data_IF_186303638646
#
_entry.id   IF_186303638646
#
_cell.length_a   1.000
_cell.length_b   1.000
_cell.length_c   1.000
_cell.angle_alpha   90.00
_cell.angle_beta   90.00
_cell.angle_gamma   90.00
#
_symmetry.space_group_name_H-M   'P 1'
#
loop_
_entity.id
_entity.type
_entity.pdbx_description
1 polymer ?
#
# COMPACT_ATOMS: atom_id res chain seq x y z
N UNK A 1 48.55 36.22 17.09
CA UNK A 1 48.24 36.33 19.03
C UNK A 1 47.54 35.60 19.21
N UNK A 2 46.47 35.99 18.97
CA UNK A 2 44.86 35.63 19.38
C UNK A 2 44.92 34.16 19.24
N UNK A 3 45.13 33.53 17.90
CA UNK A 3 45.14 31.88 17.95
C UNK A 3 46.04 31.04 18.67
N UNK A 4 47.34 31.29 19.07
CA UNK A 4 48.31 30.82 19.40
C UNK A 4 47.65 31.03 21.11
N UNK A 5 47.06 32.02 21.71
CA UNK A 5 46.17 32.32 22.79
C UNK A 5 44.88 31.09 23.29
N UNK A 6 44.37 30.81 22.23
CA UNK A 6 43.27 30.00 21.97
C UNK A 6 43.60 28.43 22.29
N UNK A 7 44.72 28.27 20.94
CA UNK A 7 45.34 27.27 21.19
C UNK A 7 45.63 26.66 22.81
N UNK A 8 46.53 27.49 23.46
CA UNK A 8 47.12 27.44 24.44
C UNK A 8 46.06 27.31 25.89
N UNK A 9 44.86 27.71 25.80
CA UNK A 9 43.44 27.86 26.45
C UNK A 9 42.73 26.72 26.56
N UNK A 10 42.96 25.79 25.13
CA UNK A 10 42.22 24.62 24.75
C UNK A 10 43.29 23.73 25.40
N UNK A 11 44.94 23.32 25.49
CA UNK A 11 45.80 22.50 26.15
C UNK A 11 45.52 22.77 27.43
N UNK A 12 45.54 24.03 27.86
CA UNK A 12 44.99 24.42 29.59
C UNK A 12 44.04 23.65 30.37
N UNK A 13 43.13 23.25 29.54
CA UNK A 13 41.44 23.67 29.79
C UNK A 13 41.89 21.71 29.92
N UNK A 14 42.55 20.95 28.84
CA UNK A 14 42.31 19.19 28.84
C UNK A 14 43.31 19.04 30.01
N UNK A 15 44.67 19.59 30.10
CA UNK A 15 45.52 19.24 31.41
C UNK A 15 45.14 19.62 32.77
N UNK A 16 43.95 20.72 32.72
CA UNK A 16 43.08 20.94 34.20
C UNK A 16 41.95 19.88 34.45
N UNK A 17 41.61 19.76 33.21
CA UNK A 17 40.61 18.02 33.63
C UNK A 17 41.20 16.91 33.26
N UNK A 18 42.60 16.70 32.97
CA UNK A 18 43.00 15.25 32.79
C UNK A 18 42.33 14.88 31.68
N UNK A 19 41.83 15.46 30.52
CA UNK A 19 41.08 15.06 29.49
C UNK A 19 42.14 14.97 28.03
N UNK A 20 41.98 13.80 27.72
CA UNK A 20 42.79 13.45 26.41
C UNK A 20 42.58 13.86 25.23
N UNK A 21 43.30 14.68 24.25
CA UNK A 21 42.97 15.71 23.13
C UNK A 21 42.99 14.45 21.97
N UNK A 22 41.50 14.43 21.28
CA UNK A 22 41.42 13.28 20.38
C UNK A 22 41.47 13.65 19.47
N UNK A 23 41.03 15.34 19.26
CA UNK A 23 41.30 15.95 17.42
C UNK A 23 42.26 16.37 17.32
N UNK A 24 42.73 16.15 16.00
CA UNK A 24 44.00 17.16 15.15
C UNK A 24 43.48 18.41 15.51
N UNK A 25 44.83 18.69 16.33
CA UNK A 25 44.81 20.98 16.50
C UNK A 25 45.87 21.36 15.55
N UNK A 26 45.35 21.81 14.94
CA UNK A 26 46.16 22.88 14.16
C UNK A 26 46.42 23.80 13.71
N UNK A 27 47.51 24.95 13.59
CA UNK A 27 47.97 26.30 13.67
C UNK A 27 48.27 26.88 12.08
N UNK A 28 47.57 27.16 11.57
CA UNK A 28 48.05 27.99 9.85
C UNK A 28 48.02 29.53 9.92
N UNK A 29 49.05 29.38 10.31
CA UNK A 29 49.67 31.05 10.01
C UNK A 29 48.99 31.61 11.38
N UNK A 30 47.84 32.49 10.84
CA UNK A 30 47.23 33.58 12.27
C UNK A 30 45.84 32.81 12.41
N UNK A 31 45.74 31.08 11.99
CA UNK A 31 44.27 30.71 12.41
C UNK A 31 44.62 29.32 13.29
N UNK A 32 43.75 29.32 14.48
CA UNK A 32 43.49 28.07 14.96
C UNK A 32 42.53 26.98 14.35
N UNK A 33 42.93 26.09 14.41
CA UNK A 33 41.81 24.96 13.70
C UNK A 33 41.72 23.61 14.33
N UNK A 34 40.73 23.26 14.65
CA UNK A 34 40.53 21.91 14.82
C UNK A 34 39.73 21.33 14.05
N UNK A 35 40.46 19.91 13.82
CA UNK A 35 40.06 18.78 12.35
C UNK A 35 39.32 17.88 13.18
N UNK A 36 37.78 18.24 13.29
CA UNK A 36 36.97 17.37 13.80
C UNK A 36 36.61 15.78 12.98
N UNK A 37 37.32 15.85 11.61
CA UNK A 37 37.52 14.60 11.15
C UNK A 37 38.77 13.64 10.64
N UNK A 38 39.89 14.25 11.91
CA UNK A 38 41.22 13.87 12.27
C UNK A 38 41.46 13.61 13.40
N UNK A 39 41.10 12.08 14.21
CA UNK A 39 41.89 11.56 15.06
C UNK A 39 43.19 11.70 15.41
N UNK A 40 43.62 11.74 16.64
CA UNK A 40 45.27 11.83 16.80
C UNK A 40 45.57 10.17 17.91
N UNK A 41 43.83 9.91 18.51
CA UNK A 41 44.09 8.83 18.96
C UNK A 41 43.55 7.61 18.17
N UNK A 42 44.26 6.80 17.85
CA UNK A 42 43.88 5.27 17.41
C UNK A 42 42.12 4.87 17.56
N UNK A 43 41.10 5.46 17.28
CA UNK A 43 40.31 5.28 17.97
C UNK A 43 39.71 3.72 17.31
N UNK A 44 39.47 3.04 18.63
CA UNK A 44 39.61 1.74 18.43
C UNK A 44 38.48 1.51 17.82
N UNK A 45 37.95 0.76 16.47
CA UNK A 45 37.10 0.53 15.75
C UNK A 45 35.99 -0.40 16.50
N UNK A 46 35.06 -0.20 17.47
CA UNK A 46 34.25 -1.08 17.89
C UNK A 46 33.93 -1.76 16.82
N UNK A 47 34.00 -2.79 17.10
CA UNK A 47 33.64 -4.21 16.15
C UNK A 47 32.10 -3.77 16.22
N UNK A 48 31.43 -3.98 14.59
CA UNK A 48 30.05 -2.96 14.62
C UNK A 48 29.49 -4.95 15.25
N UNK A 49 28.55 -4.06 15.88
CA UNK A 49 27.68 -4.92 16.54
C UNK A 49 27.02 -6.42 15.43
N UNK A 50 26.96 -7.64 15.91
CA UNK A 50 26.45 -8.37 14.97
C UNK A 50 25.04 -8.93 15.49
N UNK A 51 24.10 -8.23 15.06
CA UNK A 51 22.44 -8.02 15.27
C UNK A 51 21.95 -9.57 14.84
N UNK A 52 21.23 -10.92 15.67
CA UNK A 52 20.47 -11.45 15.28
C UNK A 52 18.86 -11.56 15.04
N UNK A 53 18.25 -12.06 14.28
CA UNK A 53 16.76 -12.25 14.38
C UNK A 53 16.51 -12.85 15.56
N UNK A 54 16.00 -11.84 16.38
CA UNK A 54 15.45 -13.07 17.80
C UNK A 54 14.46 -13.84 17.51
N UNK A 55 14.48 -15.22 18.24
CA UNK A 55 13.54 -15.83 18.19
C UNK A 55 12.32 -15.52 19.61
N UNK A 56 11.21 -15.62 18.85
CA UNK A 56 9.91 -15.70 20.20
C UNK A 56 9.49 -16.43 19.71
N UNK A 57 8.82 -16.99 21.03
CA UNK A 57 7.89 -18.22 21.29
C UNK A 57 6.15 -18.15 20.19
N UNK A 58 6.48 -17.25 19.68
CA UNK A 58 4.71 -16.89 18.55
C UNK A 58 4.98 -16.27 17.30
N UNK A 59 5.97 -15.54 17.16
CA UNK A 59 6.13 -14.90 16.03
C UNK A 59 7.50 -15.85 15.20
N UNK A 60 7.03 -15.79 13.57
CA UNK A 60 8.00 -16.34 13.02
C UNK A 60 9.19 -15.60 12.30
N UNK A 61 10.10 -15.94 12.72
CA UNK A 61 11.33 -15.44 11.92
C UNK A 61 11.38 -15.75 10.79
N UNK A 62 11.87 -14.24 9.59
CA UNK A 62 11.64 -14.16 8.83
C UNK A 62 12.62 -15.24 7.77
N UNK A 63 13.57 -15.61 8.33
CA UNK A 63 14.41 -16.61 7.67
C UNK A 63 13.78 -17.89 7.39
N UNK A 64 12.60 -18.27 8.41
CA UNK A 64 12.17 -19.41 8.20
C UNK A 64 11.04 -19.19 7.15
N UNK A 65 10.36 -17.61 7.04
CA UNK A 65 9.00 -17.38 6.58
C UNK A 65 9.69 -17.36 4.95
N UNK A 66 10.74 -17.66 4.84
CA UNK A 66 11.56 -17.81 3.09
C UNK A 66 11.77 -19.29 2.78
N UNK A 67 11.63 -20.12 4.07
CA UNK A 67 11.87 -21.46 3.66
C UNK A 67 10.61 -21.76 3.22
N UNK A 68 9.41 -21.21 4.34
CA UNK A 68 7.79 -22.11 3.84
C UNK A 68 7.40 -21.32 2.49
N UNK A 69 8.29 -20.50 2.13
CA UNK A 69 7.85 -19.67 0.94
C UNK A 69 8.25 -20.36 -0.10
N UNK A 70 9.18 -20.96 -0.07
CA UNK A 70 10.14 -22.13 -1.22
C UNK A 70 9.03 -23.61 -1.47
N UNK A 71 8.76 -23.93 0.03
CA UNK A 71 7.71 -24.99 0.04
C UNK A 71 6.16 -24.50 -0.25
N UNK A 72 5.78 -23.95 0.07
CA UNK A 72 4.72 -23.17 -0.45
C UNK A 72 4.80 -22.93 -2.22
N UNK A 73 6.01 -21.93 -2.81
CA UNK A 73 5.87 -21.98 -4.16
C UNK A 73 5.97 -23.08 -4.92
N UNK A 74 6.64 -24.58 -4.18
CA UNK A 74 7.03 -25.78 -4.94
C UNK A 74 5.62 -25.93 -5.11
N UNK A 75 4.78 -26.12 -4.29
CA UNK A 75 3.18 -26.54 -4.33
C UNK A 75 2.71 -26.48 -5.07
N UNK A 76 2.46 -24.96 -5.10
CA UNK A 76 1.31 -23.91 -5.76
C UNK A 76 1.86 -22.26 -6.27
N UNK A 77 2.86 -23.00 -7.45
CA UNK A 77 3.64 -21.89 -8.10
C UNK A 77 2.77 -20.79 -8.52
N UNK A 78 1.45 -20.47 -8.60
CA UNK A 78 0.29 -19.53 -8.89
C UNK A 78 0.60 -18.88 -8.05
N UNK A 79 0.65 -19.09 -6.57
CA UNK A 79 0.31 -18.36 -5.80
C UNK A 79 -0.98 -18.72 -4.40
N UNK A 80 -1.98 -19.49 -5.26
CA UNK A 80 -2.87 -20.59 -4.47
C UNK A 80 -3.14 -21.95 -4.89
N UNK A 81 -3.17 -22.24 -3.61
CA UNK A 81 -3.64 -23.50 -2.84
C UNK A 81 -5.09 -24.06 -2.71
N UNK A 82 -5.72 -25.43 -2.57
CA UNK A 82 -6.41 -26.09 -1.81
C UNK A 82 -6.24 -25.28 -0.10
N UNK A 83 -7.35 -25.15 0.86
CA UNK A 83 -6.82 -24.89 2.19
C UNK A 83 -6.52 -26.08 2.75
N UNK A 84 -7.13 -27.18 2.53
CA UNK A 84 -6.55 -28.41 3.06
C UNK A 84 -5.28 -29.01 2.40
N UNK A 85 -4.69 -28.46 1.70
CA UNK A 85 -3.02 -28.48 1.26
C UNK A 85 -2.45 -27.82 2.43
N UNK A 86 -2.46 -26.46 2.44
CA UNK A 86 -1.90 -25.51 3.36
C UNK A 86 -2.07 -26.25 4.91
N UNK A 87 -3.59 -26.86 5.36
CA UNK A 87 -2.96 -27.19 6.31
C UNK A 87 -2.21 -28.77 6.46
N UNK A 88 -2.06 -29.69 5.91
CA UNK A 88 -1.40 -30.54 5.87
C UNK A 88 -0.10 -30.43 6.07
N UNK A 89 0.32 -29.04 5.14
CA UNK A 89 1.76 -28.97 5.55
C UNK A 89 2.28 -28.23 6.32
N UNK A 90 1.00 -27.50 6.92
CA UNK A 90 1.49 -27.46 8.42
C UNK A 90 1.49 -28.16 9.83
N UNK A 91 0.55 -28.89 9.56
CA UNK A 91 0.26 -30.02 10.26
C UNK A 91 1.67 -30.78 10.20
N UNK A 92 2.16 -31.41 9.12
CA UNK A 92 3.45 -31.94 8.90
C UNK A 92 4.51 -31.70 9.85
N UNK A 93 4.76 -30.11 9.34
CA UNK A 93 5.49 -29.09 10.25
C UNK A 93 5.86 -29.03 11.47
N UNK A 94 4.61 -29.21 12.02
CA UNK A 94 4.13 -28.95 13.52
C UNK A 94 4.72 -30.13 13.93
N UNK A 95 4.01 -31.30 13.36
CA UNK A 95 4.04 -32.75 13.86
C UNK A 95 6.35 -33.58 13.88
N UNK A 96 6.75 -32.99 13.03
CA UNK A 96 7.58 -33.55 12.94
C UNK A 96 9.27 -32.72 12.91
N UNK A 97 8.67 -31.22 13.21
CA UNK A 97 9.58 -29.73 13.04
C UNK A 97 10.92 -30.41 14.28
N UNK A 98 10.64 -31.45 15.43
CA UNK A 98 11.50 -31.31 16.46
C UNK A 98 12.47 -32.96 16.06
N UNK A 99 11.75 -33.23 15.07
CA UNK A 99 13.08 -34.37 14.67
C UNK A 99 14.69 -33.78 14.81
N UNK A 100 15.35 -34.45 15.27
CA UNK A 100 16.91 -34.49 14.92
C UNK A 100 17.74 -34.06 13.94
N UNK A 101 17.96 -33.09 14.01
CA UNK A 101 19.17 -32.35 12.85
C UNK A 101 18.39 -31.87 11.60
N UNK A 102 17.14 -31.62 12.00
CA UNK A 102 16.12 -30.34 11.53
C UNK A 102 15.70 -29.58 12.00
N UNK A 103 15.54 -28.17 10.74
CA UNK A 103 15.25 -26.33 11.42
C UNK A 103 14.11 -26.55 11.92
N UNK A 104 14.34 -26.11 13.34
CA UNK A 104 12.61 -25.59 12.82
C UNK A 104 12.01 -24.54 12.43
N UNK A 105 11.03 -24.51 11.75
CA UNK A 105 10.27 -23.95 10.86
C UNK A 105 9.24 -22.72 11.28
N UNK A 106 8.84 -23.45 12.31
CA UNK A 106 7.61 -23.09 12.64
C UNK A 106 7.86 -22.46 14.15
N UNK A 107 7.03 -21.25 14.73
CA UNK A 107 7.21 -20.83 16.07
C UNK A 107 7.35 -21.74 16.93
N UNK A 108 7.73 -21.55 18.38
CA UNK A 108 7.88 -22.82 19.34
C UNK A 108 6.57 -23.45 19.75
N UNK A 109 5.57 -21.78 19.73
CA UNK A 109 4.10 -22.18 20.36
C UNK A 109 3.10 -23.24 19.19
N UNK A 110 3.70 -23.48 17.57
CA UNK A 110 2.76 -24.03 16.95
C UNK A 110 3.50 -25.92 17.06
N UNK A 111 4.50 -25.84 17.68
CA UNK A 111 4.39 -27.58 18.26
C UNK A 111 3.85 -27.90 19.15
N UNK A 112 2.94 -26.94 20.08
CA UNK A 112 2.38 -27.58 20.94
C UNK A 112 0.57 -27.75 20.26
N UNK A 113 0.27 -27.60 19.12
CA UNK A 113 -0.91 -27.23 18.55
C UNK A 113 -1.00 -28.92 18.12
N UNK A 114 -2.37 -29.11 18.34
CA UNK A 114 -2.71 -30.91 17.58
C UNK A 114 -2.86 -30.27 16.37
N UNK A 115 -2.95 -31.54 15.51
CA UNK A 115 -3.50 -31.27 14.11
C UNK A 115 -5.18 -30.82 13.87
N UNK A 116 -5.83 -31.06 15.05
CA UNK A 116 -6.73 -29.89 14.24
C UNK A 116 -6.80 -28.64 14.87
N UNK A 117 -6.35 -28.38 15.57
CA UNK A 117 -5.83 -26.84 15.98
C UNK A 117 -5.16 -25.84 14.89
N UNK A 118 -4.41 -26.59 14.45
CA UNK A 118 -3.72 -26.19 13.22
C UNK A 118 -5.12 -25.56 12.05
N UNK A 119 -5.84 -26.62 11.84
CA UNK A 119 -7.56 -26.67 10.84
C UNK A 119 -7.98 -24.84 11.58
N UNK A 120 -8.13 -25.03 13.00
CA UNK A 120 -8.88 -23.98 13.66
C UNK A 120 -8.01 -22.61 13.01
N UNK A 121 -6.98 -22.87 13.45
CA UNK A 121 -5.92 -21.74 12.81
C UNK A 121 -6.56 -20.77 11.46
N UNK A 122 -6.06 -21.90 10.71
CA UNK A 122 -6.07 -21.95 9.19
C UNK A 122 -7.74 -20.75 9.43
N UNK A 123 -9.01 -21.61 9.37
CA UNK A 123 -10.26 -21.47 9.54
C UNK A 123 -10.42 -19.92 10.06
N UNK A 124 -10.03 -19.66 11.63
CA UNK A 124 -9.78 -17.72 11.49
C UNK A 124 -8.90 -17.67 10.61
N UNK A 125 -7.86 -17.22 10.22
CA UNK A 125 -7.35 -16.66 9.47
C UNK A 125 -8.11 -16.15 8.24
N UNK A 126 -8.63 -17.70 7.36
CA UNK A 126 -9.06 -17.38 5.96
C UNK A 126 -10.98 -17.45 6.02
N UNK A 127 -11.58 -18.22 6.76
CA UNK A 127 -13.18 -18.22 7.26
C UNK A 127 -12.80 -19.91 6.07
N UNK A 128 -14.20 -19.94 6.15
CA UNK A 128 -14.49 -21.31 5.38
C UNK A 128 -14.26 -20.94 3.81
N UNK A 129 -12.90 -20.96 2.84
CA UNK A 129 -12.36 -21.33 2.08
C UNK A 129 -12.11 -22.70 1.29
N UNK A 130 -12.39 -22.72 -0.01
CA UNK A 130 -11.93 -24.18 -0.71
C UNK A 130 -10.28 -24.03 -1.10
N UNK A 131 -9.74 -22.33 -1.33
CA UNK A 131 -8.59 -22.05 -1.99
C UNK A 131 -8.23 -20.81 -1.10
N UNK A 132 -6.59 -20.74 -0.78
CA UNK A 132 -5.77 -19.77 -0.48
C UNK A 132 -4.81 -19.31 -1.07
N UNK A 133 -4.44 -17.72 -0.86
CA UNK A 133 -3.75 -17.15 -1.21
C UNK A 133 -2.75 -17.23 -0.25
N UNK A 134 -1.37 -18.36 -0.18
CA UNK A 134 -0.73 -18.59 0.75
C UNK A 134 0.53 -17.13 1.02
N UNK A 135 0.54 -15.99 -0.10
CA UNK A 135 1.36 -14.75 0.14
C UNK A 135 0.47 -14.36 0.97
N UNK A 136 -0.78 -14.67 1.44
CA UNK A 136 -1.35 -13.81 2.87
C UNK A 136 -1.05 -14.41 3.81
N UNK A 137 -0.89 -15.49 4.24
CA UNK A 137 -0.64 -16.71 5.17
C UNK A 137 0.77 -15.88 5.57
N UNK A 138 1.63 -15.46 4.71
CA UNK A 138 3.28 -15.11 4.82
C UNK A 138 3.24 -13.86 5.20
N UNK A 139 2.07 -12.96 4.84
CA UNK A 139 1.78 -11.83 5.26
C UNK A 139 1.71 -11.62 6.99
N UNK A 140 0.50 -12.50 7.21
CA UNK A 140 0.43 -12.41 8.19
C UNK A 140 1.17 -12.55 9.47
N UNK A 141 1.90 -13.67 9.25
CA UNK A 141 3.26 -14.50 9.62
C UNK A 141 4.71 -13.41 9.84
N UNK A 142 4.72 -12.75 8.72
CA UNK A 142 5.74 -11.70 8.78
C UNK A 142 5.54 -10.72 10.18
N UNK A 143 4.27 -10.26 10.93
CA UNK A 143 3.37 -9.20 11.83
C UNK A 143 4.49 -8.27 11.82
N UNK A 144 3.88 -7.83 10.78
CA UNK A 144 4.34 -6.16 10.55
C UNK A 144 3.34 -5.01 10.91
N UNK A 145 3.53 -4.24 11.59
CA UNK A 145 2.94 -2.68 11.26
C UNK A 145 1.74 -2.36 10.26
N UNK A 146 0.68 -2.43 11.00
CA UNK A 146 -0.32 -1.82 9.93
C UNK A 146 -0.12 -0.51 9.73
N UNK A 147 -0.58 -0.44 8.21
CA UNK A 147 -0.43 1.01 7.19
C UNK A 147 -1.76 1.40 8.03
N UNK A 148 -1.40 2.94 7.99
CA UNK A 148 -2.84 3.66 7.82
C UNK A 148 -3.17 3.90 6.34
N UNK A 149 -3.96 4.72 5.67
CA UNK A 149 -4.21 4.83 5.00
C UNK A 149 -2.98 6.20 3.53
N UNK A 150 -3.28 7.28 4.81
CA UNK A 150 -1.86 8.11 4.23
C UNK A 150 -0.40 6.90 4.04
N UNK A 151 -0.40 6.08 4.96
CA UNK A 151 1.35 4.81 4.48
C UNK A 151 1.07 4.57 3.48
N UNK A 152 -0.15 3.99 2.70
CA UNK A 152 -0.45 3.16 1.37
C UNK A 152 -0.41 3.88 0.80
N UNK A 153 -1.28 5.27 0.66
CA UNK A 153 -1.17 6.06 -0.26
C UNK A 153 0.19 6.76 -0.62
N UNK A 154 1.02 7.21 0.61
CA UNK A 154 2.37 7.80 0.29
C UNK A 154 3.70 6.62 -0.64
N UNK A 155 3.17 5.28 -0.30
CA UNK A 155 4.16 4.23 -0.92
C UNK A 155 3.80 4.07 -2.17
N UNK A 156 2.85 4.14 -2.48
CA UNK A 156 2.02 4.52 -4.18
C UNK A 156 2.34 5.51 -4.97
N UNK A 157 2.68 6.62 -4.17
CA UNK A 157 3.31 7.59 -5.13
C UNK A 157 4.66 7.68 -4.99
N UNK A 158 5.32 7.46 -4.26
CA UNK A 158 7.01 6.89 -4.17
C UNK A 158 7.10 6.20 -5.72
N UNK A 159 6.51 5.12 -5.63
CA UNK A 159 6.44 4.14 -6.67
C UNK A 159 6.08 4.56 -8.11
N UNK A 160 4.94 4.84 -8.04
CA UNK A 160 4.18 5.85 -9.32
C UNK A 160 5.32 6.96 -9.92
N UNK A 161 5.83 7.82 -9.12
CA UNK A 161 6.66 8.41 -9.51
C UNK A 161 8.04 7.82 -10.22
N UNK A 162 8.17 6.50 -9.99
CA UNK A 162 9.42 5.85 -11.16
C UNK A 162 8.54 4.72 -11.51
N UNK A 163 7.59 4.51 -11.91
CA UNK A 163 6.94 4.13 -13.49
C UNK A 163 5.53 5.13 -14.18
N UNK A 164 6.39 6.10 -14.76
CA UNK A 164 5.82 6.60 -15.97
C UNK A 164 4.58 6.03 -16.87
N UNK A 165 5.30 4.23 -17.17
CA UNK A 165 4.67 4.07 -18.28
C UNK A 165 2.97 3.47 -17.19
N UNK A 166 2.49 3.63 -15.96
CA UNK A 166 1.68 3.36 -15.26
C UNK A 166 1.76 1.51 -15.37
N UNK A 167 2.66 0.56 -15.60
CA UNK A 167 3.06 -0.93 -15.52
C UNK A 167 2.13 -1.45 -14.33
N UNK A 168 2.25 -0.72 -13.00
CA UNK A 168 1.98 -1.33 -11.93
C UNK A 168 3.01 -2.04 -11.57
N UNK A 169 5.08 -1.71 -12.06
CA UNK A 169 5.48 -2.51 -12.02
C UNK A 169 7.18 -1.80 -11.74
N UNK A 170 7.75 -2.17 -10.75
CA UNK A 170 8.97 -1.48 -11.13
C UNK A 170 10.33 -2.22 -10.93
N UNK A 171 11.30 -2.00 -10.94
CA UNK A 171 12.40 -2.40 -11.13
C UNK A 171 12.62 -2.90 -9.61
N UNK A 172 13.81 -4.10 -9.63
CA UNK A 172 14.69 -4.16 -8.17
C UNK A 172 15.23 -3.54 -7.81
N UNK A 173 15.57 -2.38 -8.31
CA UNK A 173 16.66 -1.18 -8.05
C UNK A 173 15.80 -0.27 -7.35
N UNK A 174 14.50 -0.12 -8.02
CA UNK A 174 13.79 1.07 -8.01
C UNK A 174 13.31 0.50 -6.97
N UNK A 175 12.40 -0.89 -6.45
CA UNK A 175 12.09 -1.38 -5.17
C UNK A 175 12.96 -1.43 -4.12
N UNK A 176 14.25 -1.91 -4.50
CA UNK A 176 14.64 -1.71 -3.10
C UNK A 176 15.51 -0.54 -2.13
N UNK A 177 15.94 0.84 -3.38
CA UNK A 177 15.36 2.21 -3.11
C UNK A 177 13.92 3.24 -2.24
N UNK A 178 13.04 2.37 -2.54
CA UNK A 178 11.94 2.85 -2.17
C UNK A 178 11.64 2.99 -0.82
N UNK A 179 11.33 3.01 0.41
CA UNK A 179 11.32 3.03 1.74
C UNK A 179 9.61 2.96 1.92
N UNK A 180 9.30 2.08 2.97
CA UNK A 180 7.12 1.44 2.83
C UNK A 180 7.41 2.03 4.07
N UNK A 181 6.47 2.07 4.78
CA UNK A 181 5.74 2.90 5.37
C UNK A 181 6.71 2.42 7.24
N UNK A 182 6.85 0.35 7.23
CA UNK A 182 7.36 -0.07 8.48
C UNK A 182 9.05 0.30 8.69
N UNK A 183 9.84 1.19 7.22
CA UNK A 183 10.69 1.41 7.50
C UNK A 183 11.19 3.02 7.17
N UNK A 184 9.92 3.97 7.10
CA UNK A 184 10.08 5.19 7.27
C UNK A 184 10.46 5.98 8.47
N UNK A 185 11.74 5.73 8.74
CA UNK A 185 12.00 6.94 9.73
C UNK A 185 12.12 8.25 8.92
N UNK A 186 11.76 9.34 10.19
CA UNK A 186 11.27 10.75 9.63
C UNK A 186 13.08 11.28 10.01
N UNK A 187 14.24 10.49 10.44
CA UNK A 187 15.44 10.67 10.46
C UNK A 187 16.10 10.30 9.15
N UNK A 188 16.16 11.08 8.40
CA UNK A 188 17.11 10.33 6.87
C UNK A 188 18.60 10.33 7.30
N UNK A 189 18.74 9.00 6.39
CA UNK A 189 19.87 9.30 5.93
C UNK A 189 20.45 7.86 5.49
N UNK A 190 20.78 7.30 4.56
CA UNK A 190 21.02 5.94 3.57
C UNK A 190 20.63 4.54 4.39
N UNK A 191 19.46 4.05 3.29
CA UNK A 191 19.07 2.69 3.16
C UNK A 191 20.65 2.28 2.17
N UNK A 192 21.26 2.81 1.65
CA UNK A 192 21.84 2.53 0.37
C UNK A 192 23.33 1.58 0.85
N UNK A 193 24.01 1.43 2.05
CA UNK A 193 25.19 0.76 2.74
C UNK A 193 24.65 -0.33 3.24
N UNK A 194 23.33 -0.60 2.84
CA UNK A 194 22.76 -2.22 4.05
C UNK A 194 22.27 -3.10 2.52
N UNK A 195 22.32 -2.57 1.30
CA UNK A 195 21.34 -3.46 0.35
C UNK A 195 22.31 -4.43 0.09
N UNK A 196 23.97 -4.05 -0.15
CA UNK A 196 24.53 -4.22 -1.45
C UNK A 196 25.21 -5.82 -0.45
N UNK A 197 24.92 -5.68 0.90
CA UNK A 197 25.25 -6.78 1.85
C UNK A 197 24.29 -8.00 2.33
N UNK A 198 22.95 -7.16 1.78
CA UNK A 198 21.93 -8.20 2.26
C UNK A 198 21.53 -9.58 0.48
N UNK A 199 21.71 -8.58 -0.40
CA UNK A 199 22.05 -9.57 -1.73
C UNK A 199 22.59 -10.55 -1.96
N UNK A 200 24.10 -10.37 -1.62
CA UNK A 200 25.17 -11.56 -1.62
C UNK A 200 24.58 -12.61 -0.81
N UNK A 201 24.05 -12.15 0.08
CA UNK A 201 23.65 -13.56 0.95
C UNK A 201 22.20 -14.40 0.49
N UNK A 202 21.47 -13.25 -0.19
CA UNK A 202 20.09 -14.23 -0.11
C UNK A 202 20.16 -15.28 -1.40
N UNK A 203 21.38 -14.89 -2.21
CA UNK A 203 21.61 -16.30 -3.36
C UNK A 203 22.23 -17.43 -3.19
N UNK A 204 23.15 -16.82 -1.74
CA UNK A 204 23.74 -18.54 -1.01
C UNK A 204 22.74 -19.24 0.43
N UNK A 205 21.72 -18.95 0.44
CA UNK A 205 20.49 -19.41 0.61
C UNK A 205 19.71 -20.72 -0.27
N UNK A 206 20.78 -20.97 -1.30
CA UNK A 206 20.46 -22.25 -2.26
C UNK A 206 21.24 -23.14 -1.90
N UNK A 207 22.98 -22.94 -1.05
CA UNK A 207 23.47 -23.67 -0.55
C UNK A 207 23.46 -24.20 0.96
N UNK A 208 23.51 -25.33 1.29
CA UNK A 208 23.58 -26.01 2.38
C UNK A 208 24.48 -26.07 2.93
N UNK A 209 24.65 -25.40 4.38
CA UNK A 209 25.26 -25.70 5.45
C UNK A 209 24.74 -24.70 6.70
N UNK A 210 24.64 -25.37 7.42
CA UNK A 210 24.15 -24.71 8.83
C UNK A 210 24.72 -23.38 9.67
N UNK A 211 24.84 -22.53 9.14
CA UNK A 211 25.24 -21.19 9.55
C UNK A 211 24.25 -20.05 10.20
N UNK A 212 24.31 -20.06 10.96
CA UNK A 212 23.83 -19.11 11.66
C UNK A 212 24.08 -17.40 11.02
N UNK A 213 23.75 -17.07 10.26
CA UNK A 213 23.50 -15.47 9.71
C UNK A 213 23.52 -14.51 10.31
N UNK A 214 24.68 -14.02 11.02
CA UNK A 214 24.87 -12.17 11.90
C UNK A 214 25.14 -10.88 10.36
N UNK A 215 24.12 -10.19 11.20
CA UNK A 215 24.31 -8.65 10.28
C UNK A 215 25.01 -7.55 10.76
N UNK A 216 25.32 -7.40 10.36
CA UNK A 216 26.57 -6.01 10.90
C UNK A 216 25.60 -4.81 11.07
N UNK A 217 25.16 -4.27 12.16
CA UNK A 217 24.58 -2.87 12.55
C UNK A 217 25.65 -1.87 13.23
N UNK A 218 25.60 -0.74 12.56
CA UNK A 218 26.28 0.48 13.35
C UNK A 218 25.73 1.20 14.15
N UNK A 219 26.38 1.31 15.31
CA UNK A 219 25.47 1.71 17.26
C UNK A 219 25.57 2.88 17.23
N UNK A 220 25.87 3.76 16.38
CA UNK A 220 25.40 5.04 16.56
C UNK A 220 24.05 6.00 16.28
N UNK A 221 22.83 5.07 15.64
CA UNK A 221 21.70 5.82 15.46
C UNK A 221 20.44 5.90 15.93
N UNK A 222 19.91 6.59 16.25
CA UNK A 222 18.64 6.58 17.28
C UNK A 222 17.76 6.08 15.92
N UNK A 223 17.52 4.96 15.77
CA UNK A 223 16.43 3.97 15.30
C UNK A 223 14.76 4.74 16.28
N UNK A 224 13.74 4.06 15.18
CA UNK A 224 12.43 4.45 15.95
C UNK A 224 11.83 3.00 16.81
N UNK A 225 12.89 1.64 16.44
CA UNK A 225 12.91 0.74 17.00
C UNK A 225 13.97 0.37 17.27
N UNK A 226 14.51 -1.00 17.92
CA UNK A 226 15.54 -1.77 17.97
C UNK A 226 16.35 -2.23 16.89
N UNK A 227 17.45 -2.33 17.35
CA UNK A 227 17.83 -2.90 16.04
C UNK A 227 17.58 -4.10 15.42
N UNK A 228 17.35 -5.03 15.97
CA UNK A 228 16.82 -6.23 16.00
C UNK A 228 15.30 -5.90 15.33
N UNK A 229 14.40 -5.25 15.45
CA UNK A 229 12.59 -5.58 15.13
C UNK A 229 13.75 -4.52 13.71
N UNK A 230 14.43 -3.43 13.43
CA UNK A 230 14.61 -3.16 12.33
C UNK A 230 15.45 -3.87 11.26
N UNK A 231 16.14 -4.79 11.32
CA UNK A 231 16.56 -5.91 10.97
C UNK A 231 15.78 -6.69 10.45
N UNK A 232 14.78 -7.21 11.59
CA UNK A 232 13.31 -7.87 11.06
C UNK A 232 12.56 -7.32 9.86
N UNK A 233 12.36 -5.91 9.80
CA UNK A 233 11.30 -5.09 8.92
C UNK A 233 12.48 -5.18 7.68
N UNK A 234 13.32 -5.45 7.65
CA UNK A 234 14.42 -4.96 6.27
C UNK A 234 14.32 -6.32 5.37
N UNK A 235 14.21 -7.65 6.40
CA UNK A 235 14.17 -8.77 5.90
C UNK A 235 12.51 -8.94 5.41
N UNK A 236 11.71 -8.85 5.80
CA UNK A 236 10.55 -8.75 4.97
C UNK A 236 10.18 -7.89 3.96
N UNK A 237 10.86 -7.15 3.97
CA UNK A 237 11.27 -6.43 3.03
C UNK A 237 11.30 -6.97 2.17
N UNK A 238 12.74 -7.64 1.62
CA UNK A 238 13.21 -9.04 1.23
C UNK A 238 12.16 -9.55 0.20
N UNK A 239 11.42 -10.45 1.66
CA UNK A 239 10.68 -11.59 1.45
C UNK A 239 9.51 -11.17 0.51
N UNK A 240 9.16 -9.71 0.69
CA UNK A 240 7.72 -9.40 0.09
C UNK A 240 8.14 -9.04 -1.05
N UNK A 241 9.78 -8.82 -1.59
CA UNK A 241 9.62 -8.42 -2.74
C UNK A 241 9.79 -9.91 -3.72
N UNK A 242 10.22 -10.91 -3.33
CA UNK A 242 10.33 -12.35 -3.74
C UNK A 242 8.89 -12.35 -3.94
N UNK A 243 8.34 -12.38 -3.09
CA UNK A 243 6.50 -13.05 -3.02
C UNK A 243 5.93 -12.22 -4.57
N UNK A 244 6.13 -10.75 -4.13
CA UNK A 244 5.19 -9.82 -5.75
C UNK A 244 6.24 -9.53 -7.16
N UNK A 245 7.39 -10.61 -6.93
CA UNK A 245 8.18 -10.38 -8.17
C UNK A 245 7.11 -10.94 -9.73
N UNK A 246 6.96 -10.41 -10.94
CA UNK A 246 6.62 -10.65 -11.49
C UNK A 246 7.24 -11.45 -12.82
N UNK A 247 8.07 -11.11 -12.58
CA UNK A 247 9.80 -11.50 -13.45
C UNK A 247 11.24 -11.75 -12.44
N UNK A 248 12.28 -11.76 -13.23
CA UNK A 248 13.81 -11.27 -12.90
C UNK A 248 14.03 -10.57 -11.92
N UNK A 249 13.43 -9.28 -12.48
CA UNK A 249 13.84 -7.88 -12.83
C UNK A 249 12.73 -7.12 -12.07
N UNK A 250 11.44 -7.25 -12.31
CA UNK A 250 10.25 -6.60 -11.84
C UNK A 250 9.60 -7.05 -10.26
N UNK A 251 8.78 -6.13 -9.96
CA UNK A 251 7.65 -6.24 -8.42
C UNK A 251 7.12 -5.69 -9.15
N UNK A 252 5.04 -6.28 -8.91
CA UNK A 252 4.24 -5.69 -8.98
C UNK A 252 4.12 -5.26 -7.69
N UNK A 253 4.36 -3.72 -7.35
CA UNK A 253 3.93 -2.64 -6.19
C UNK A 253 2.39 -2.60 -5.92
N UNK A 254 2.05 -2.25 -7.27
CA UNK A 254 0.34 -2.63 -6.34
C UNK A 254 -0.47 -4.12 -5.83
N UNK A 255 0.01 -5.15 -6.48
CA UNK A 255 -0.61 -6.14 -6.01
C UNK A 255 -0.10 -6.05 -4.33
N UNK A 256 1.38 -5.68 -4.38
CA UNK A 256 2.27 -6.18 -2.73
C UNK A 256 1.47 -4.76 -2.06
N UNK A 257 0.78 -3.88 -2.19
CA UNK A 257 0.41 -3.00 -1.43
C UNK A 257 -1.21 -3.16 -0.94
N UNK A 258 -1.80 -3.79 -2.39
CA UNK A 258 -3.14 -4.10 -1.95
C UNK A 258 -3.56 -5.69 -0.60
N UNK A 259 -2.27 -6.57 -0.80
CA UNK A 259 -2.25 -6.97 0.64
C UNK A 259 -2.17 -6.48 1.65
N UNK A 260 -2.02 -5.16 2.32
CA UNK A 260 -2.05 -4.55 3.13
C UNK A 260 -3.41 -3.77 3.26
N UNK A 261 -3.92 -3.59 2.08
CA UNK A 261 -5.52 -3.26 2.68
C UNK A 261 -6.89 -3.45 3.34
N UNK A 262 -6.11 -3.56 4.50
CA UNK A 262 -7.00 -4.49 5.91
C UNK A 262 -7.03 -3.20 6.73
N UNK A 263 -7.97 -3.32 7.27
CA UNK A 263 -8.45 -2.43 8.49
C UNK A 263 -9.27 -3.76 9.74
N UNK A 264 -9.74 -2.82 11.24
CA UNK A 264 -10.52 -3.93 11.70
C UNK A 264 -12.09 -4.00 11.15
N UNK A 265 -12.75 -2.77 10.17
CA UNK A 265 -13.52 -2.99 10.04
C UNK A 265 -13.48 -3.03 8.59
N UNK A 266 -13.71 -4.41 7.64
CA UNK A 266 -13.63 -5.00 6.48
C UNK A 266 -14.28 -3.89 5.38
N UNK A 267 -14.97 -2.92 6.00
CA UNK A 267 -15.18 -2.11 5.06
C UNK A 267 -14.24 -0.72 4.49
N UNK A 268 -13.65 -0.34 5.62
CA UNK A 268 -12.62 0.31 5.84
C UNK A 268 -11.38 -0.03 4.62
N UNK A 269 -11.04 -1.48 5.06
CA UNK A 269 -9.76 -1.93 4.06
C UNK A 269 -10.40 -2.09 2.94
N UNK A 270 -11.52 -2.39 2.32
CA UNK A 270 -11.68 -2.36 1.30
C UNK A 270 -11.51 -0.56 0.30
N UNK A 271 -12.64 0.18 1.81
CA UNK A 271 -12.17 1.71 0.96
C UNK A 271 -10.62 2.47 0.62
N UNK A 272 -9.79 1.83 1.90
CA UNK A 272 -7.95 1.66 1.37
C UNK A 272 -8.22 0.72 0.28
N UNK A 273 -8.08 0.14 -0.21
CA UNK A 273 -8.30 -0.89 -1.92
C UNK A 273 -8.82 -0.05 -2.53
N UNK A 274 -10.03 0.89 -2.74
CA UNK A 274 -10.05 1.90 -4.06
C UNK A 274 -9.24 2.76 -3.57
N UNK A 275 -9.05 3.27 -2.86
CA UNK A 275 -8.10 4.41 -2.84
C UNK A 275 -6.80 3.89 -3.51
N UNK A 276 -5.75 2.92 -2.84
CA UNK A 276 -4.78 2.68 -3.90
C UNK A 276 -5.26 2.47 -5.18
N UNK A 277 -6.43 2.26 -5.95
CA UNK A 277 -6.48 2.53 -7.13
C UNK A 277 -7.15 3.33 -7.79
N UNK A 278 -7.61 4.73 -7.20
CA UNK A 278 -7.96 6.00 -7.42
C UNK A 278 -7.18 6.81 -7.80
N UNK A 279 -6.58 7.16 -6.15
CA UNK A 279 -5.47 8.38 -6.32
C UNK A 279 -5.57 8.34 -5.05
N UNK A 280 -6.49 8.81 -4.09
CA UNK A 280 -7.25 9.77 -3.08
C UNK A 280 -8.15 8.77 -2.37
N UNK A 281 -8.21 9.53 -1.10
CA UNK A 281 -9.58 8.93 -0.14
C UNK A 281 -10.34 8.77 -0.57
N UNK A 282 -11.23 7.34 -0.09
CA UNK A 282 -12.79 7.35 -0.64
C UNK A 282 -13.86 7.81 0.31
N UNK A 283 -14.49 8.26 0.28
CA UNK A 283 -15.82 8.50 1.37
C UNK A 283 -16.30 7.24 1.30
N UNK A 284 -15.90 6.52 2.90
CA UNK A 284 -16.60 5.67 3.50
C UNK A 284 -17.98 5.53 4.49
N UNK A 285 -17.64 6.91 4.93
CA UNK A 285 -18.67 7.38 5.89
C UNK A 285 -19.67 7.84 5.40
N UNK A 286 -20.78 7.92 6.09
CA UNK A 286 -22.21 7.69 6.08
C UNK A 286 -22.43 8.93 6.39
N UNK A 287 -22.25 9.96 6.83
CA UNK A 287 -22.03 11.54 7.35
C UNK A 287 -21.63 12.49 6.62
N UNK A 288 -20.42 11.95 6.41
CA UNK A 288 -19.62 12.77 5.58
C UNK A 288 -20.29 13.06 4.20
N UNK A 289 -20.47 11.88 3.52
CA UNK A 289 -21.03 11.29 2.11
C UNK A 289 -22.89 11.73 2.15
N UNK A 290 -23.46 12.02 3.04
CA UNK A 290 -24.92 12.25 2.45
C UNK A 290 -25.09 13.74 2.90
N UNK A 291 -24.01 14.22 3.45
CA UNK A 291 -23.81 15.64 3.78
C UNK A 291 -23.22 16.60 2.23
N UNK A 292 -22.42 15.80 1.96
CA UNK A 292 -22.05 15.71 0.36
C UNK A 292 -23.08 16.29 -1.04
N UNK A 293 -23.77 14.68 -0.43
CA UNK A 293 -24.79 14.21 -1.39
C UNK A 293 -25.62 15.60 -1.36
N UNK A 294 -26.39 16.12 -0.13
CA UNK A 294 -27.78 17.10 0.36
C UNK A 294 -26.85 18.64 -0.11
N UNK A 295 -25.66 18.85 0.26
CA UNK A 295 -24.76 20.07 -0.50
C UNK A 295 -25.19 20.06 -1.97
N UNK A 296 -25.03 18.79 -2.68
CA UNK A 296 -24.41 18.87 -4.19
C UNK A 296 -26.15 19.10 -4.65
N UNK A 297 -27.13 18.08 -4.27
CA UNK A 297 -28.40 18.80 -4.69
C UNK A 297 -29.04 20.31 -4.50
N UNK A 298 -28.67 20.38 -3.50
CA UNK A 298 -28.43 22.15 -3.15
C UNK A 298 -28.50 22.63 -4.48
N UNK A 299 -26.61 22.40 -4.52
CA UNK A 299 -26.23 23.37 -5.86
C UNK A 299 -26.75 22.95 -7.16
N UNK A 300 -27.54 21.77 -7.50
CA UNK A 300 -27.97 21.75 -8.14
C UNK A 300 -29.36 22.61 -8.69
N UNK A 301 -30.38 22.51 -7.22
CA UNK A 301 -31.68 23.70 -6.92
C UNK A 301 -31.42 24.51 -7.67
N UNK A 302 -30.22 25.23 -6.97
CA UNK A 302 -29.42 27.04 -7.04
C UNK A 302 -28.74 27.24 -8.42
N UNK A 303 -28.22 26.20 -9.40
CA UNK A 303 -27.87 26.56 -10.40
C UNK A 303 -28.76 27.09 -11.43
N UNK A 304 -28.88 28.37 -11.42
CA UNK A 304 -29.46 29.40 -12.34
C UNK A 304 -30.12 28.77 -13.81
N UNK A 305 -30.74 28.36 -14.37
CA UNK A 305 -31.14 27.62 -15.57
C UNK A 305 -30.75 29.72 -16.83
N UNK A 306 -30.78 30.72 -15.92
CA UNK A 306 -30.35 32.08 -16.29
C UNK A 306 -29.16 32.13 -17.00
N UNK A 307 -27.85 31.49 -16.56
CA UNK A 307 -26.75 31.60 -17.74
C UNK A 307 -26.64 31.16 -18.61
N UNK A 308 -27.56 29.57 -18.87
CA UNK A 308 -27.81 29.31 -20.24
C UNK A 308 -28.35 29.42 -21.21
N UNK A 309 -29.73 30.16 -20.35
CA UNK A 309 -30.94 31.11 -21.32
C UNK A 309 -30.48 32.46 -21.50
N UNK A 310 -29.71 33.40 -20.71
CA UNK A 310 -28.88 34.52 -20.99
C UNK A 310 -27.99 34.40 -21.80
N UNK A 311 -26.96 33.41 -22.06
CA UNK A 311 -25.97 32.92 -23.25
C UNK A 311 -26.68 32.58 -24.40
N UNK A 312 -27.91 31.60 -24.51
CA UNK A 312 -28.58 31.68 -25.14
C UNK A 312 -29.25 32.89 -26.23
N UNK A 313 -29.92 33.38 -25.23
CA UNK A 313 -30.42 35.00 -25.76
C UNK A 313 -29.25 35.70 -26.14
N UNK A 314 -28.05 35.62 -25.94
CA UNK A 314 -27.26 36.58 -26.28
C UNK A 314 -26.35 36.03 -27.32
N UNK A 315 -26.50 34.94 -27.66
CA UNK A 315 -26.12 34.17 -28.90
C UNK A 315 -27.87 34.49 -29.90
N UNK A 316 -28.95 34.44 -29.37
CA UNK A 316 -30.08 34.35 -30.15
C UNK A 316 -29.76 36.42 -30.76
N UNK A 317 -29.86 36.86 -30.19
CA UNK A 317 -29.23 38.24 -30.11
C UNK A 317 -28.67 39.07 -31.48
N UNK A 318 -27.46 38.17 -30.71
CA UNK A 318 -26.16 38.22 -31.50
C UNK A 318 -26.27 37.73 -32.99
N UNK A 319 -27.01 36.33 -33.37
CA UNK A 319 -27.71 36.12 -34.87
C UNK A 319 -28.84 36.92 -35.20
N UNK A 320 -29.41 37.47 -34.71
CA UNK A 320 -30.45 38.41 -34.79
C UNK A 320 -30.05 39.92 -35.47
N UNK A 321 -29.21 40.11 -35.01
CA UNK A 321 -28.31 41.70 -35.06
C UNK A 321 -27.46 41.01 -37.21
N UNK A 322 -27.17 39.69 -36.96
CA UNK A 322 -26.67 39.58 -38.18
C UNK A 322 -27.47 39.47 -39.22
N UNK A 323 -28.81 38.84 -38.97
CA UNK A 323 -29.49 38.54 -39.75
C UNK A 323 -30.67 40.09 -40.73
N UNK A 324 -30.09 41.03 -39.48
CA UNK A 324 -30.85 42.03 -39.70
C UNK A 324 -29.32 42.98 -40.78
N UNK A 325 -28.62 42.95 -40.68
CA UNK A 325 -27.43 43.21 -41.34
C UNK A 325 -27.02 42.70 -42.67
N UNK A 326 -27.45 41.33 -43.10
CA UNK A 326 -27.41 40.75 -44.14
C UNK A 326 -29.01 41.27 -44.95
N UNK A 327 -29.74 41.82 -44.56
CA UNK A 327 -31.04 42.22 -45.46
C UNK A 327 -30.58 43.84 -45.72
N UNK A 328 -29.35 44.38 -45.17
CA UNK A 328 -28.97 45.74 -45.86
C UNK A 328 -27.89 45.51 -46.72
N UNK A 329 -27.07 44.16 -47.00
CA UNK A 329 -26.26 43.79 -48.06
C UNK A 329 -26.60 42.99 -48.86
N UNK A 330 -27.63 43.14 -50.11
CA UNK A 330 -27.75 42.29 -50.99
C UNK A 330 -26.94 42.25 -52.07
N UNK A 331 -25.79 41.89 -52.50
CA UNK A 331 -25.02 41.83 -53.29
C UNK A 331 -24.33 40.66 -53.42
N UNK A 332 -24.23 39.52 -54.09
CA UNK A 332 -23.55 38.27 -54.41
C UNK A 332 -22.94 37.24 -53.98
N UNK A 333 -23.13 36.22 -54.01
CA UNK A 333 -21.98 34.89 -53.58
C UNK A 333 -22.98 33.79 -53.79
N UNK A 334 -23.22 32.66 -54.23
CA UNK A 334 -23.51 31.51 -53.60
C UNK A 334 -22.30 30.33 -53.42
N UNK A 335 -22.74 29.54 -52.63
CA UNK A 335 -22.89 27.96 -52.28
C UNK A 335 -21.48 27.33 -51.12
N UNK A 336 -21.73 26.68 -50.26
CA UNK A 336 -22.74 25.75 -50.20
C UNK A 336 -22.22 25.10 -48.67
N UNK A 337 -23.20 24.24 -48.28
CA UNK A 337 -23.27 23.34 -46.80
C UNK A 337 -22.20 22.36 -47.26
N UNK A 338 -21.61 21.95 -46.19
CA UNK A 338 -20.70 20.50 -46.15
C UNK A 338 -21.34 20.23 -44.84
N UNK A 339 -21.61 19.00 -44.40
CA UNK A 339 -22.05 18.00 -43.43
C UNK A 339 -20.44 17.20 -43.33
N UNK A 340 -20.42 16.57 -41.88
CA UNK A 340 -19.73 15.17 -41.65
C UNK A 340 -18.65 15.08 -42.22
N UNK A 341 -17.21 14.71 -41.82
CA UNK A 341 -16.36 13.92 -41.46
C UNK A 341 -16.05 13.10 -40.26
N UNK A 342 -16.04 11.82 -39.85
CA UNK A 342 -15.92 11.47 -38.90
C UNK A 342 -14.23 10.87 -38.52
N UNK A 343 -13.86 11.28 -37.46
CA UNK A 343 -12.83 9.99 -37.07
C UNK A 343 -12.61 9.71 -35.65
N UNK A 344 -12.25 9.00 -35.57
CA UNK A 344 -12.64 7.88 -34.16
C UNK A 344 -11.92 8.47 -32.69
N UNK A 345 -12.67 8.87 -31.00
CA UNK A 345 -11.38 9.24 -30.42
C UNK A 345 -10.89 8.33 -29.53
N UNK A 346 -9.53 7.97 -28.99
CA UNK A 346 -8.66 7.23 -28.26
C UNK A 346 -9.60 7.46 -26.93
N UNK A 347 -10.17 6.20 -26.87
CA UNK A 347 -10.50 5.89 -25.55
C UNK A 347 -9.13 5.31 -24.46
N UNK A 348 -8.70 6.20 -23.67
CA UNK A 348 -8.41 6.29 -22.10
C UNK A 348 -8.13 7.39 -21.23
N UNK A 349 -7.52 8.12 -22.18
CA UNK A 349 -7.11 9.60 -22.01
C UNK A 349 -8.02 10.54 -21.72
N UNK A 350 -9.35 10.52 -22.53
CA UNK A 350 -10.16 11.72 -22.18
C UNK A 350 -11.17 11.24 -21.52
N UNK A 351 -10.78 10.26 -20.48
CA UNK A 351 -11.92 10.00 -19.01
C UNK A 351 -11.00 11.39 -18.20
N UNK A 352 -9.77 10.63 -17.88
CA UNK A 352 -9.20 11.45 -16.81
C UNK A 352 -8.91 13.17 -17.39
N UNK A 353 -9.12 13.76 -18.48
CA UNK A 353 -9.26 14.94 -18.90
C UNK A 353 -10.65 15.53 -18.72
N UNK A 354 -11.61 14.79 -19.16
CA UNK A 354 -13.18 15.45 -19.02
C UNK A 354 -13.22 15.86 -17.48
N UNK A 355 -12.69 15.11 -16.50
CA UNK A 355 -13.32 15.75 -15.03
C UNK A 355 -12.60 17.26 -14.57
N UNK A 356 -11.35 17.50 -15.47
CA UNK A 356 -11.11 19.12 -14.96
C UNK A 356 -11.56 19.90 -14.88
N UNK A 357 -12.52 19.74 -16.14
CA UNK A 357 -13.17 21.37 -16.54
C UNK A 357 -14.23 21.67 -15.90
N UNK A 358 -14.51 21.33 -14.67
CA UNK A 358 -15.73 21.55 -13.89
C UNK A 358 -15.11 22.59 -12.39
N UNK A 359 -13.62 22.74 -12.31
CA UNK A 359 -13.49 23.32 -10.77
C UNK A 359 -13.37 24.85 -11.78
N UNK A 360 -14.25 25.31 -11.47
CA UNK A 360 -13.95 27.19 -11.82
C UNK A 360 -14.41 27.40 -10.37
N UNK A 361 -13.21 28.07 -10.23
CA UNK A 361 -13.14 29.82 -8.82
C UNK A 361 -13.95 29.83 -7.42
N UNK A 362 -13.09 29.28 -6.71
CA UNK A 362 -13.39 30.03 -5.37
C UNK A 362 -12.14 31.14 -5.66
N UNK A 363 -12.03 31.72 -4.69
CA UNK A 363 -10.90 32.93 -4.77
C UNK A 363 -9.59 32.24 -4.06
N UNK A 364 -8.76 33.00 -4.64
CA UNK A 364 -7.23 32.89 -4.01
C UNK A 364 -7.17 33.01 -2.36
N UNK A 365 -6.98 31.63 -1.56
CA UNK A 365 -7.25 32.12 0.06
C UNK A 365 -6.11 30.96 0.65
N UNK A 366 -5.28 31.32 0.55
CA UNK A 366 -4.13 29.98 1.41
C UNK A 366 -4.29 28.58 1.26
N UNK A 367 -3.39 28.30 0.80
CA UNK A 367 -2.66 26.92 0.35
C UNK A 367 -2.95 25.97 1.73
N UNK A 368 -3.85 25.46 2.01
CA UNK A 368 -4.04 24.31 3.07
C UNK A 368 -3.97 23.77 2.09
N UNK A 369 -3.51 22.16 2.15
CA UNK A 369 -3.13 21.14 1.20
C UNK A 369 -4.71 19.82 1.51
N UNK A 370 -5.26 20.48 0.93
CA UNK A 370 -6.70 20.02 0.96
C UNK A 370 -6.81 18.50 0.37
N UNK A 371 -6.86 17.89 1.30
CA UNK A 371 -6.93 16.17 0.54
C UNK A 371 -8.11 16.05 -0.28
N UNK A 372 -7.73 15.23 -1.65
CA UNK A 372 -8.93 15.31 -2.35
C UNK A 372 -9.85 14.29 -1.66
N UNK A 373 -11.37 14.13 -1.96
CA UNK A 373 -11.90 13.15 -1.35
C UNK A 373 -12.69 12.75 -2.31
N UNK A 374 -12.91 11.39 -2.81
CA UNK A 374 -13.61 10.54 -3.66
C UNK A 374 -14.71 10.44 -3.08
N UNK A 375 -15.91 10.75 -3.99
CA UNK A 375 -17.25 10.53 -3.55
C UNK A 375 -18.22 10.03 -4.73
N UNK A 376 -17.70 9.54 -5.50
CA UNK A 376 -18.39 9.03 -7.00
C UNK A 376 -17.10 7.40 -7.23
N UNK A 377 -17.76 6.69 -7.12
CA UNK A 377 -17.53 5.71 -8.07
C UNK A 377 -17.60 4.80 -8.92
N UNK A 378 -16.65 4.67 -9.83
CA UNK A 378 -17.48 4.16 -11.27
C UNK A 378 -16.94 2.18 -10.65
N UNK A 379 -18.26 1.50 -11.18
CA UNK A 379 -18.95 0.37 -11.59
C UNK A 379 -17.13 -0.72 -11.80
N UNK A 380 -16.93 -0.27 -12.61
CA UNK A 380 -15.80 -0.74 -13.39
C UNK A 380 -14.34 -0.55 -12.32
N UNK A 381 -13.99 0.31 -11.95
CA UNK A 381 -12.89 0.55 -10.92
C UNK A 381 -13.22 -0.84 -9.72
N UNK A 382 -14.67 -0.56 -9.54
CA UNK A 382 -14.86 -1.76 -7.97
C UNK A 382 -15.00 -2.82 -8.52
N UNK A 383 -15.63 -3.04 -9.93
CA UNK A 383 -15.19 -4.92 -10.45
C UNK A 383 -14.26 -5.08 -10.54
N UNK A 384 -12.67 -3.78 -11.23
CA UNK A 384 -11.38 -4.15 -10.89
C UNK A 384 -10.59 -4.67 -9.73
N UNK A 385 -11.06 -3.84 -8.83
CA UNK A 385 -10.46 -3.64 -7.37
C UNK A 385 -10.69 -5.26 -7.04
N UNK A 386 -11.98 -5.09 -6.83
CA UNK A 386 -12.53 -6.63 -6.40
C UNK A 386 -11.99 -7.89 -7.28
N UNK A 387 -11.96 -7.71 -8.35
CA UNK A 387 -11.26 -8.90 -9.16
C UNK A 387 -9.84 -9.14 -9.01
N UNK A 388 -9.34 -8.26 -8.57
CA UNK A 388 -7.39 -7.99 -8.02
C UNK A 388 -7.42 -8.34 -6.54
N UNK A 389 -8.15 -8.41 -6.12
CA UNK A 389 -8.14 -8.56 -4.45
C UNK A 389 -9.07 -9.81 -3.87
N UNK A 390 -10.15 -10.35 -4.07
CA UNK A 390 -10.97 -11.27 -4.02
C UNK A 390 -10.29 -12.59 -4.46
N UNK A 391 -10.72 -13.88 -4.14
CA UNK A 391 -10.35 -14.94 -4.55
C UNK A 391 -11.28 -15.15 -6.05
N UNK A 392 -11.24 -15.38 -7.21
CA UNK A 392 -12.42 -15.70 -8.30
C UNK A 392 -13.38 -16.59 -7.84
N UNK A 393 -13.16 -17.83 -7.26
CA UNK A 393 -14.25 -18.81 -6.78
C UNK A 393 -15.37 -17.98 -5.91
N UNK A 394 -14.82 -17.06 -4.97
CA UNK A 394 -15.91 -16.30 -4.12
C UNK A 394 -17.08 -15.31 -5.22
N UNK A 395 -16.04 -14.99 -6.26
CA UNK A 395 -17.04 -13.95 -7.54
C UNK A 395 -17.54 -14.71 -8.70
N UNK A 396 -17.22 -16.38 -8.44
CA UNK A 396 -17.88 -16.94 -9.42
C UNK A 396 -19.08 -18.00 -8.93
N UNK A 397 -19.26 -17.68 -7.36
CA UNK A 397 -20.03 -18.84 -6.80
C UNK A 397 -21.43 -18.31 -6.97
N UNK A 398 -22.53 -19.06 -7.84
CA UNK A 398 -23.58 -18.61 -7.97
C UNK A 398 -23.91 -18.05 -6.87
N UNK A 399 -24.76 -16.80 -6.59
CA UNK A 399 -25.10 -15.80 -5.39
C UNK A 399 -26.91 -16.55 -6.02
N UNK A 400 -27.39 -17.40 -5.42
CA UNK A 400 -29.03 -17.78 -5.25
C UNK A 400 -29.70 -16.64 -4.76
N UNK A 401 -29.84 -15.59 -5.54
CA UNK A 401 -31.14 -15.13 -5.23
C UNK A 401 -32.49 -15.80 -5.98
N UNK A 402 -33.48 -16.23 -5.53
CA UNK A 402 -34.98 -16.82 -5.44
C UNK A 402 -35.08 -16.58 -6.84
N UNK A 403 -34.87 -17.53 -7.77
CA UNK A 403 -35.30 -18.07 -9.26
C UNK A 403 -34.58 -17.55 -10.56
N UNK A 404 -33.35 -16.63 -10.19
CA UNK A 404 -32.78 -15.95 -11.38
C UNK A 404 -31.12 -16.46 -10.90
N UNK A 405 -30.32 -17.11 -11.49
CA UNK A 405 -28.72 -17.33 -11.00
C UNK A 405 -28.39 -16.03 -11.78
N UNK A 406 -27.79 -15.03 -11.28
CA UNK A 406 -26.63 -14.05 -11.48
C UNK A 406 -25.11 -13.92 -11.49
N UNK A 407 -24.49 -13.89 -12.52
CA UNK A 407 -23.38 -13.51 -12.40
C UNK A 407 -23.18 -12.37 -10.99
N UNK A 408 -21.89 -12.42 -10.56
CA UNK A 408 -21.49 -11.51 -9.23
C UNK A 408 -21.71 -9.93 -9.81
N UNK A 409 -20.93 -9.88 -11.16
CA UNK A 409 -20.99 -8.68 -11.57
C UNK A 409 -22.46 -8.36 -12.37
N UNK A 410 -23.26 -8.93 -12.22
CA UNK A 410 -25.03 -8.49 -12.91
C UNK A 410 -24.84 -7.94 -11.34
N UNK A 411 -24.88 -8.65 -10.55
CA UNK A 411 -25.58 -8.94 -9.01
C UNK A 411 -24.97 -6.92 -8.91
N UNK A 412 -23.99 -6.84 -8.23
CA UNK A 412 -22.93 -5.36 -8.26
C UNK A 412 -23.78 -4.43 -9.05
N UNK A 413 -23.74 -4.95 -10.81
CA UNK A 413 -24.03 -3.42 -11.49
C UNK A 413 -26.13 -3.73 -11.18
N UNK A 414 -27.09 -4.58 -10.67
CA UNK A 414 -28.30 -4.31 -10.21
C UNK A 414 -28.03 -3.67 -8.80
N UNK A 415 -26.48 -3.62 -7.96
CA UNK A 415 -26.79 -2.70 -6.56
C UNK A 415 -26.83 -1.14 -7.36
N UNK A 416 -25.64 -1.26 -7.78
CA UNK A 416 -25.80 0.27 -8.69
C UNK A 416 -26.48 0.96 -8.90
N UNK A 417 -27.55 0.32 -9.81
CA UNK A 417 -28.97 0.68 -10.42
C UNK A 417 -29.87 1.15 -9.18
N UNK A 418 -29.96 0.14 -8.07
CA UNK A 418 -30.63 -0.09 -6.67
C UNK A 418 -29.97 1.90 -6.37
N UNK A 419 -28.96 1.96 -6.23
CA UNK A 419 -28.37 3.18 -5.66
C UNK A 419 -28.24 4.32 -6.18
N UNK A 420 -28.18 4.48 -7.59
CA UNK A 420 -28.79 5.41 -8.43
C UNK A 420 -29.40 6.55 -8.20
N UNK A 421 -29.30 7.76 -8.22
CA UNK A 421 -30.10 8.99 -7.68
C UNK A 421 -29.61 9.82 -9.09
N UNK A 422 -30.69 10.00 -9.94
CA UNK A 422 -30.93 10.56 -10.77
C UNK A 422 -31.10 12.17 -11.01
N UNK A 423 -31.20 12.34 -9.69
CA UNK A 423 -31.37 14.04 -9.19
C UNK A 423 -30.05 14.13 -9.06
N UNK A 424 -28.53 13.39 -8.49
CA UNK A 424 -27.50 14.00 -8.18
C UNK A 424 -26.40 13.31 -9.40
N UNK A 425 -26.71 12.23 -9.99
CA UNK A 425 -25.92 11.63 -11.45
C UNK A 425 -27.16 11.24 -12.42
N UNK A 426 -26.92 11.46 -13.45
CA UNK A 426 -27.42 10.86 -14.66
C UNK A 426 -26.63 9.84 -15.08
N UNK A 427 -25.53 9.85 -14.84
CA UNK A 427 -24.70 8.18 -15.37
C UNK A 427 -25.16 7.33 -14.58
N UNK A 428 -25.18 6.23 -15.34
CA UNK A 428 -25.86 4.67 -14.86
C UNK A 428 -24.52 3.81 -14.29
N UNK A 429 -23.19 4.04 -14.25
CA UNK A 429 -22.36 3.21 -13.71
C UNK A 429 -21.62 3.63 -12.54
N UNK A 430 -21.89 5.42 -11.73
CA UNK A 430 -21.43 5.56 -11.01
C UNK A 430 -22.14 6.13 -9.88
N UNK A 431 -21.57 5.34 -8.53
CA UNK A 431 -22.85 6.07 -7.29
C UNK A 431 -22.04 6.38 -6.34
N UNK A 432 -22.60 6.90 -5.23
CA UNK A 432 -21.81 7.41 -4.33
C UNK A 432 -21.34 6.37 -3.66
N UNK A 433 -19.98 6.36 -3.09
CA UNK A 433 -18.75 5.74 -2.61
C UNK A 433 -19.33 5.13 -1.07
N UNK A 434 -19.97 6.67 -0.09
CA UNK A 434 -20.13 5.92 0.58
C UNK A 434 -21.64 4.93 0.94
N UNK A 435 -22.98 5.24 -0.16
CA UNK A 435 -23.81 4.89 -0.30
C UNK A 435 -23.31 2.82 -0.90
N UNK A 436 -22.45 3.12 -1.59
CA UNK A 436 -22.13 1.63 -1.90
C UNK A 436 -21.29 0.94 -0.56
N UNK A 437 -20.72 1.19 -0.05
CA UNK A 437 -19.84 0.93 0.66
C UNK A 437 -20.56 0.29 2.45
N UNK A 438 -21.51 1.21 2.51
CA UNK A 438 -22.40 0.61 3.86
C UNK A 438 -23.61 -0.08 3.01
N UNK A 439 -23.93 -0.30 2.09
CA UNK A 439 -25.04 -1.36 1.32
C UNK A 439 -24.89 -2.57 1.52
N UNK A 440 -26.03 -3.45 2.06
CA UNK A 440 -26.15 -4.56 2.92
C UNK A 440 -25.22 -5.93 1.95
N UNK A 441 -25.27 -5.69 0.33
CA UNK A 441 -24.82 -6.56 -0.69
C UNK A 441 -23.31 -6.47 -0.29
N UNK A 442 -22.83 -5.45 0.16
CA UNK A 442 -21.22 -5.11 -0.12
C UNK A 442 -20.51 -5.52 1.42
N UNK A 443 -21.56 -5.30 2.71
CA UNK A 443 -21.11 -5.42 4.19
C UNK A 443 -21.12 -7.14 4.08
N UNK A 444 -22.08 -7.91 3.69
CA UNK A 444 -22.24 -9.56 3.66
C UNK A 444 -20.88 -10.06 3.10
N UNK A 445 -20.90 -9.37 1.80
CA UNK A 445 -19.54 -9.71 0.70
C UNK A 445 -18.22 -9.31 1.62
N UNK A 446 -17.91 -7.91 1.95
CA UNK A 446 -16.85 -8.23 2.64
C UNK A 446 -16.36 -8.98 4.06
N UNK A 447 -17.50 -8.78 4.81
CA UNK A 447 -17.21 -10.02 5.79
C UNK A 447 -17.22 -11.13 5.64
N UNK A 448 -17.98 -12.03 4.36
CA UNK A 448 -17.96 -13.30 3.97
C UNK A 448 -16.21 -13.35 3.84
N UNK A 449 -15.51 -12.77 2.54
CA UNK A 449 -14.21 -12.52 2.45
C UNK A 449 -13.06 -12.64 3.15
N UNK A 450 -13.40 -12.31 4.08
CA UNK A 450 -12.49 -11.83 4.79
C UNK A 450 -10.95 -11.16 4.44
N UNK A 451 -10.76 -11.21 3.80
CA UNK A 451 -9.49 -10.30 2.77
C UNK A 451 -8.98 -8.83 3.65
N UNK A 452 -10.17 -8.05 3.76
CA UNK A 452 -10.00 -6.87 4.10
C UNK A 452 -10.25 -6.42 5.70
N UNK A 453 -9.58 -7.97 6.67
CA UNK A 453 -9.91 -7.34 7.72
C UNK A 453 -8.06 -7.96 8.30
N UNK A 454 -7.86 -7.15 8.72
CA UNK A 454 -6.74 -7.15 9.82
C UNK A 454 -7.09 -8.73 11.27
N UNK A 455 -5.89 -9.42 10.58
CA UNK A 455 -5.63 -10.90 11.30
C UNK A 455 -4.33 -10.85 12.01
N UNK A 456 -4.22 -11.49 12.98
CA UNK A 456 -2.96 -11.20 13.98
C UNK A 456 -3.00 -13.06 14.30
N UNK A 457 -1.56 -13.55 14.01
CA UNK A 457 -1.82 -14.93 14.04
C UNK A 457 -1.32 -15.40 15.41
N UNK A 458 -0.43 -14.02 16.30
CA UNK A 458 -0.39 -14.20 17.31
C UNK A 458 -1.41 -14.65 18.67
N UNK A 459 -2.21 -13.85 18.29
CA UNK A 459 -3.50 -13.53 18.80
C UNK A 459 -4.39 -15.28 18.94
N UNK A 460 -4.75 -15.20 17.39
CA UNK A 460 -5.62 -16.90 16.92
C UNK A 460 -4.93 -18.28 17.62
N UNK A 461 -3.43 -18.15 18.01
CA UNK A 461 -2.84 -19.14 18.25
C UNK A 461 -2.92 -18.97 19.88
N UNK A 462 -2.57 -17.84 20.30
CA UNK A 462 -2.94 -17.65 21.75
C UNK A 462 -3.98 -17.81 22.41
N UNK A 463 -5.13 -17.66 21.86
CA UNK A 463 -6.29 -17.57 22.01
C UNK A 463 -7.11 -19.37 21.88
N UNK A 464 -6.47 -20.47 21.01
CA UNK A 464 -6.61 -21.76 20.42
C UNK A 464 -5.73 -22.25 21.60
N UNK A 465 -4.59 -21.86 21.95
CA UNK A 465 -3.99 -22.43 23.24
C UNK A 465 -4.32 -22.19 24.77
N UNK A 466 -5.27 -21.15 24.85
CA UNK A 466 -5.94 -20.80 25.95
C UNK A 466 -7.03 -21.65 26.15
N UNK A 467 -7.96 -21.57 25.19
CA UNK A 467 -9.49 -22.24 24.97
C UNK A 467 -8.77 -23.60 25.59
N UNK A 468 -7.57 -24.21 25.22
CA UNK A 468 -7.61 -25.74 25.14
C UNK A 468 -6.84 -26.02 26.72
N UNK A 469 -6.38 -24.72 27.45
CA UNK A 469 -6.30 -24.84 29.18
C UNK A 469 -7.75 -24.95 29.80
N UNK A 470 -8.45 -24.66 29.25
CA UNK A 470 -9.97 -24.06 30.15
C UNK A 470 -10.49 -25.35 29.71
N UNK A 471 -10.19 -26.33 28.85
CA UNK A 471 -11.18 -27.53 28.43
C UNK A 471 -10.35 -28.82 28.92
#
# INVERSE_FOLDING_TARGET
MNSVNDMANVFCFAIEEGRMLEKELLLDGDRFVVRSNVYVTKVEATEPRRVKEIAWSLRFQVANLVRLMEIFKRVAPSGTMCERTLVYILQDLASHGQEEGEPMLLPCCWYELRLSDVSRVIDRLFGSVDYVDWREFLVHAMDLPTPTLQDILAARDRFRTQDPDLREVVSLAQYHRTPLWFLDCPKKNRVEEFHQTLLDEFEGVSSLEDDEKLYHLNDDEPFCSSPEETLRRMLAKQLLCRMYMTDRRSVNYTALLLAFCKDENPRDGFAKALALALGNRVCADTQEGERYAKELLQRKRFAPPHEALEVAKTILKHLMRRIDRDQESSSEGTNAFKLCGESIPDSLESFVSREYAWAESAPESDAEDHEVVIYWLPLDICITVLAAAVPWHVLNSEIHIVGKCKTFAERLASVYEELRDVDLNDEKDVVLAHRLLNHEFMTHLLNTVGKFTIKSLEIIVGDILLERQDA
#
